data_IF_964518426469
#
_entry.id   IF_964518426469
#
_cell.length_a   1.000
_cell.length_b   1.000
_cell.length_c   1.000
_cell.angle_alpha   90.00
_cell.angle_beta   90.00
_cell.angle_gamma   90.00
#
_symmetry.space_group_name_H-M   'P 1'
#
loop_
_entity.id
_entity.type
_entity.pdbx_description
1 polymer ?
#
# COMPACT_ATOMS: atom_id res chain seq x y z
N UNK A 1 32.44 -13.12 -37.29
CA UNK A 1 31.31 -13.78 -36.42
C UNK A 1 31.54 -13.34 -35.11
N UNK A 2 32.47 -13.36 -34.41
CA UNK A 2 32.81 -13.25 -33.22
C UNK A 2 32.29 -11.49 -32.65
N UNK A 3 32.55 -10.53 -33.10
CA UNK A 3 31.70 -9.47 -33.14
C UNK A 3 30.18 -9.40 -32.68
N UNK A 4 29.89 -10.01 -33.68
CA UNK A 4 27.90 -10.28 -33.75
C UNK A 4 27.27 -11.27 -32.44
N UNK A 5 28.67 -12.22 -31.64
CA UNK A 5 28.30 -12.91 -30.76
C UNK A 5 28.62 -11.94 -29.43
N UNK A 6 29.33 -11.25 -29.27
CA UNK A 6 30.03 -10.35 -28.42
C UNK A 6 28.37 -9.31 -28.25
N UNK A 7 28.19 -8.76 -29.27
CA UNK A 7 26.53 -7.99 -29.39
C UNK A 7 26.02 -8.63 -28.96
N UNK A 8 25.45 -9.86 -29.19
CA UNK A 8 24.35 -10.52 -28.19
C UNK A 8 24.36 -11.10 -26.86
N UNK A 9 25.23 -10.95 -26.38
CA UNK A 9 26.05 -11.30 -25.55
C UNK A 9 25.34 -10.23 -24.37
N UNK A 10 25.98 -8.89 -24.96
CA UNK A 10 25.72 -7.75 -24.13
C UNK A 10 24.51 -7.54 -23.98
N UNK A 11 23.52 -7.56 -25.05
CA UNK A 11 22.09 -7.63 -25.27
C UNK A 11 21.62 -8.06 -23.96
N UNK A 12 21.60 -9.35 -23.96
CA UNK A 12 21.04 -10.69 -23.35
C UNK A 12 21.08 -10.00 -21.97
N UNK A 13 22.62 -9.69 -21.76
CA UNK A 13 22.82 -9.35 -20.23
C UNK A 13 22.57 -8.33 -19.32
N UNK A 14 22.29 -7.09 -20.50
CA UNK A 14 21.48 -5.83 -20.53
C UNK A 14 19.79 -6.01 -20.19
N UNK A 15 19.24 -6.81 -20.76
CA UNK A 15 18.06 -7.46 -20.73
C UNK A 15 17.21 -8.02 -19.70
N UNK A 16 18.59 -8.65 -18.91
CA UNK A 16 18.02 -9.34 -18.17
C UNK A 16 18.48 -8.89 -16.83
N UNK A 17 19.31 -7.92 -16.95
CA UNK A 17 19.23 -6.77 -15.52
C UNK A 17 17.54 -5.91 -15.51
N UNK A 18 17.19 -5.47 -16.72
CA UNK A 18 16.41 -4.60 -16.33
C UNK A 18 14.81 -5.20 -16.00
N UNK A 19 14.64 -6.67 -16.03
CA UNK A 19 13.75 -7.87 -15.68
C UNK A 19 13.97 -7.50 -14.29
N UNK A 20 14.81 -7.34 -13.60
CA UNK A 20 14.65 -7.95 -11.98
C UNK A 20 14.57 -6.50 -11.19
N UNK A 21 14.20 -5.28 -11.88
CA UNK A 21 13.40 -4.35 -11.32
C UNK A 21 11.97 -4.18 -11.14
N UNK A 22 11.14 -5.45 -11.70
CA UNK A 22 10.01 -5.56 -12.00
C UNK A 22 9.16 -6.68 -10.77
N UNK A 23 10.01 -6.69 -9.85
CA UNK A 23 9.53 -7.73 -8.88
C UNK A 23 9.08 -6.83 -7.68
N UNK A 24 8.31 -6.58 -7.78
CA UNK A 24 7.23 -5.89 -6.76
C UNK A 24 6.84 -6.80 -5.86
N UNK A 25 7.00 -6.70 -4.58
CA UNK A 25 6.50 -7.51 -3.35
C UNK A 25 5.08 -7.70 -3.79
N UNK A 26 4.58 -9.05 -3.90
CA UNK A 26 2.99 -8.64 -4.10
C UNK A 26 2.54 -8.90 -2.59
N UNK A 27 1.48 -7.95 -2.66
CA UNK A 27 0.41 -8.11 -1.52
C UNK A 27 0.35 -9.52 -0.77
N UNK A 28 1.51 -9.72 0.29
CA UNK A 28 1.08 -11.08 0.82
C UNK A 28 -0.29 -11.33 1.21
N UNK A 29 -1.04 -12.78 1.00
CA UNK A 29 -2.12 -12.30 1.08
C UNK A 29 -2.55 -12.21 2.85
N UNK A 30 -3.22 -11.23 3.26
CA UNK A 30 -3.75 -10.93 4.50
C UNK A 30 -4.74 -11.85 5.36
N UNK A 31 -3.77 -12.60 5.76
CA UNK A 31 -4.90 -13.81 6.51
C UNK A 31 -6.16 -12.81 7.05
N UNK A 32 -7.04 -13.74 7.30
CA UNK A 32 -8.55 -13.44 7.42
C UNK A 32 -8.72 -12.75 9.45
N UNK A 33 -7.83 -13.26 10.14
CA UNK A 33 -7.65 -12.27 11.11
C UNK A 33 -6.83 -10.81 11.60
N UNK A 34 -6.33 -10.53 10.31
CA UNK A 34 -5.51 -9.69 10.26
C UNK A 34 -6.46 -8.44 9.44
N UNK A 35 -7.64 -8.42 8.83
CA UNK A 35 -8.36 -7.63 8.47
C UNK A 35 -9.15 -6.60 8.85
N UNK A 36 -9.38 -7.16 10.77
CA UNK A 36 -10.01 -6.39 11.77
C UNK A 36 -8.77 -5.56 12.67
N UNK A 37 -7.51 -5.88 12.32
CA UNK A 37 -6.54 -5.13 13.07
C UNK A 37 -6.48 -3.36 13.00
N UNK A 38 -5.95 -2.61 13.75
CA UNK A 38 -6.30 -1.42 13.37
C UNK A 38 -4.82 -1.16 12.61
N UNK A 39 -4.69 0.55 12.20
CA UNK A 39 -3.65 0.68 11.21
C UNK A 39 -2.11 0.89 12.14
N UNK A 40 -2.26 1.33 13.42
CA UNK A 40 -1.31 0.62 14.42
C UNK A 40 -0.76 -0.27 14.80
N UNK A 41 -1.74 -1.05 14.64
CA UNK A 41 -1.20 -2.61 15.25
C UNK A 41 -0.92 -3.55 14.14
N UNK A 42 -1.00 -3.16 13.04
CA UNK A 42 -0.52 -3.42 11.71
C UNK A 42 1.03 -2.59 11.25
N UNK A 43 1.31 -1.48 11.71
CA UNK A 43 2.53 -0.97 12.08
C UNK A 43 3.35 -1.52 12.52
N UNK A 44 3.25 -1.66 13.69
CA UNK A 44 3.86 -3.09 14.96
C UNK A 44 3.90 -4.18 14.16
N UNK A 45 3.19 -4.90 14.12
CA UNK A 45 3.62 -6.01 13.21
C UNK A 45 3.80 -6.00 11.79
N UNK A 46 4.48 -4.71 11.04
CA UNK A 46 5.33 -5.08 9.61
C UNK A 46 4.01 -4.87 8.80
N UNK A 47 2.88 -5.27 8.63
CA UNK A 47 1.57 -5.25 7.75
C UNK A 47 1.64 -3.95 6.90
N UNK A 48 1.23 -3.97 5.69
CA UNK A 48 0.74 -3.08 4.88
C UNK A 48 -0.49 -2.33 5.53
N UNK A 49 -0.16 -1.24 5.40
CA UNK A 49 -0.99 -0.20 6.27
C UNK A 49 -3.06 -0.34 5.53
N UNK A 50 -4.13 -0.47 5.82
CA UNK A 50 -5.36 -0.02 5.62
C UNK A 50 -5.74 1.42 4.51
N UNK A 51 -6.40 0.85 3.57
CA UNK A 51 -6.87 2.30 3.46
C UNK A 51 -7.69 2.77 3.60
N UNK A 52 -7.87 4.70 3.35
CA UNK A 52 -9.08 5.27 3.55
C UNK A 52 -10.02 4.30 2.79
N UNK A 53 -10.95 4.57 3.27
CA UNK A 53 -12.58 3.99 2.33
C UNK A 53 -12.96 5.53 1.82
N UNK A 54 -12.56 6.51 1.97
CA UNK A 54 -12.70 7.50 1.32
C UNK A 54 -12.00 8.55 1.28
N UNK A 55 -11.49 9.28 0.33
CA UNK A 55 -10.76 10.34 0.57
C UNK A 55 -11.41 11.69 0.65
N UNK A 56 -10.67 12.79 0.80
CA UNK A 56 -11.66 14.28 1.02
C UNK A 56 -11.45 14.61 -0.61
N UNK A 57 -12.91 14.80 -0.48
CA UNK A 57 -13.56 15.44 -2.09
C UNK A 57 -14.35 16.97 -1.61
N UNK A 58 -13.84 17.98 -2.34
CA UNK A 58 -14.27 19.16 -1.65
C UNK A 58 -15.40 19.47 -2.53
N UNK A 59 -16.24 18.55 -3.18
CA UNK A 59 -17.31 19.06 -3.37
C UNK A 59 -18.93 18.26 -2.28
N UNK A 60 -18.15 17.62 -1.61
CA UNK A 60 -18.86 17.10 -0.36
C UNK A 60 -18.99 17.92 0.40
N UNK A 61 -20.11 18.54 1.16
CA UNK A 61 -20.25 19.52 2.16
C UNK A 61 -19.49 18.15 3.53
N UNK A 62 -18.80 18.40 4.18
CA UNK A 62 -18.32 17.54 5.32
C UNK A 62 -19.57 17.62 6.27
N UNK A 63 -20.06 16.13 7.03
CA UNK A 63 -21.21 16.00 7.43
C UNK A 63 -21.00 16.96 9.00
N UNK A 64 -21.55 17.58 9.51
CA UNK A 64 -21.57 18.73 10.39
C UNK A 64 -21.33 17.82 11.38
N UNK A 65 -19.96 17.47 12.23
CA UNK A 65 -19.98 17.07 13.49
C UNK A 65 -20.60 17.65 14.41
N UNK A 66 -22.29 18.14 14.47
CA UNK A 66 -22.23 19.04 15.39
C UNK A 66 -21.56 17.71 17.16
N UNK A 67 -20.91 18.33 17.66
CA UNK A 67 -20.70 17.74 18.88
C UNK A 67 -21.65 17.10 19.82
N UNK A 68 -21.80 15.60 19.91
CA UNK A 68 -22.84 15.05 20.97
C UNK A 68 -23.08 15.86 22.20
N UNK A 69 -23.65 16.46 22.51
CA UNK A 69 -23.81 16.89 24.31
C UNK A 69 -23.46 16.20 25.06
N UNK A 70 -22.00 16.40 25.96
CA UNK A 70 -21.71 15.85 26.89
C UNK A 70 -22.63 15.29 27.32
N UNK A 71 -22.74 13.95 28.06
CA UNK A 71 -23.98 13.53 28.90
C UNK A 71 -24.32 14.14 30.66
N UNK A 72 -25.15 15.23 30.46
CA UNK A 72 -25.22 16.41 31.70
C UNK A 72 -25.00 15.33 32.84
N UNK A 73 -23.71 15.68 34.10
CA UNK A 73 -23.87 14.95 35.12
C UNK A 73 -25.04 15.32 36.18
N UNK A 74 -26.24 14.74 36.39
CA UNK A 74 -26.74 14.76 37.64
C UNK A 74 -25.65 15.13 38.93
N UNK A 75 -26.10 15.93 39.63
CA UNK A 75 -25.31 16.45 41.14
C UNK A 75 -26.81 15.69 41.58
#
# INVERSE_FOLDING_TARGET
MVKFALFFFTFIAFATFVSQAAEAPAPGAISSGDEYLSNAERLRRGLPLKKPKRYYDPTRPRPNNTPVPSPVKKV
#
